data_IF_961942173939
#
_entry.id   IF_961942173939
#
_cell.length_a   1.000
_cell.length_b   1.000
_cell.length_c   1.000
_cell.angle_alpha   90.00
_cell.angle_beta   90.00
_cell.angle_gamma   90.00
#
_symmetry.space_group_name_H-M   'P 1'
#
loop_
_entity.id
_entity.type
_entity.pdbx_description
1 polymer ?
#
# COMPACT_ATOMS: atom_id res chain seq x y z
N UNK A 1 15.59 -3.13 -23.24
CA UNK A 1 15.73 -2.68 -22.54
C UNK A 1 16.62 -3.12 -21.68
N UNK A 2 17.72 -2.43 -21.10
CA UNK A 2 18.99 -2.96 -20.86
C UNK A 2 18.68 -3.68 -19.09
N UNK A 3 19.58 -4.69 -18.67
CA UNK A 3 18.84 -5.06 -17.03
C UNK A 3 18.80 -3.61 -15.71
N UNK A 4 19.94 -2.97 -16.28
CA UNK A 4 20.24 -1.73 -15.15
C UNK A 4 18.82 -0.82 -15.19
N UNK A 5 18.13 -0.70 -16.19
CA UNK A 5 17.31 -0.06 -16.82
C UNK A 5 16.42 -0.52 -16.30
N UNK A 6 15.52 -1.78 -16.38
CA UNK A 6 14.71 -2.39 -15.20
C UNK A 6 14.66 -2.43 -13.92
N UNK A 7 16.22 -2.63 -14.02
CA UNK A 7 16.18 -2.41 -12.46
C UNK A 7 15.87 -1.23 -11.72
N UNK A 8 16.29 -0.09 -12.41
CA UNK A 8 15.95 1.43 -11.99
C UNK A 8 14.40 1.41 -12.18
N UNK A 9 13.76 1.35 -13.03
CA UNK A 9 12.63 1.27 -12.94
C UNK A 9 11.40 0.63 -12.15
N UNK A 10 12.18 -0.28 -11.55
CA UNK A 10 11.31 -1.09 -10.39
C UNK A 10 11.49 -0.22 -9.40
N UNK A 11 12.66 0.40 -9.26
CA UNK A 11 12.59 0.84 -8.02
C UNK A 11 12.04 2.03 -7.74
N UNK A 12 12.10 2.77 -8.78
CA UNK A 12 10.90 3.57 -9.24
C UNK A 12 9.51 4.26 -8.83
N UNK A 13 9.37 3.00 -9.12
CA UNK A 13 7.94 2.33 -8.97
C UNK A 13 7.44 1.71 -7.77
N UNK A 14 8.24 1.25 -6.98
CA UNK A 14 7.70 0.65 -5.67
C UNK A 14 8.19 1.89 -5.34
N UNK A 15 9.05 3.03 -4.88
CA UNK A 15 9.02 4.16 -4.17
C UNK A 15 7.61 5.13 -4.48
N UNK A 16 7.60 4.92 -5.47
CA UNK A 16 5.95 5.89 -6.13
C UNK A 16 5.36 5.51 -5.26
N UNK A 17 4.83 4.04 -5.18
CA UNK A 17 3.93 3.63 -4.80
C UNK A 17 3.68 3.76 -2.88
N UNK A 18 4.95 3.27 -2.23
CA UNK A 18 5.34 3.35 -0.84
C UNK A 18 5.22 5.38 -0.41
N UNK A 19 5.41 6.09 -1.49
CA UNK A 19 5.46 7.62 -0.89
C UNK A 19 4.08 7.70 -1.36
N UNK A 20 3.10 7.53 -2.69
CA UNK A 20 2.18 8.03 -2.89
C UNK A 20 0.64 7.47 -1.54
N UNK A 21 0.77 6.35 -1.09
CA UNK A 21 0.18 5.29 -0.36
C UNK A 21 -0.69 4.78 -0.87
N UNK A 22 -1.66 5.52 -1.30
CA UNK A 22 -3.25 5.94 -2.47
C UNK A 22 -2.26 5.63 -3.61
N UNK A 23 -2.89 4.54 -4.71
CA UNK A 23 -2.73 4.80 -5.78
C UNK A 23 -3.76 4.33 -6.55
N UNK A 24 -4.35 5.44 -7.73
CA UNK A 24 -5.15 4.43 -8.96
C UNK A 24 -4.23 3.61 -10.00
N UNK A 25 -5.12 2.30 -9.76
CA UNK A 25 -4.00 1.42 -10.94
C UNK A 25 -4.09 1.91 -12.51
N UNK A 26 -4.94 2.97 -12.94
CA UNK A 26 -4.87 3.20 -13.74
C UNK A 26 -4.07 4.28 -14.26
N UNK A 27 -3.87 5.57 -13.43
CA UNK A 27 -3.19 6.45 -13.54
C UNK A 27 -1.45 5.77 -13.38
N UNK A 28 -1.71 5.17 -12.43
CA UNK A 28 -0.25 4.19 -12.30
C UNK A 28 0.06 3.68 -13.55
N UNK A 29 -0.51 2.89 -14.45
CA UNK A 29 -0.36 2.07 -15.45
C UNK A 29 -0.13 3.70 -16.95
N UNK A 30 -0.65 4.33 -16.27
CA UNK A 30 -0.46 5.36 -17.53
C UNK A 30 0.98 6.27 -17.69
N UNK A 31 1.14 6.17 -16.43
CA UNK A 31 2.32 6.94 -15.97
C UNK A 31 3.67 5.87 -16.45
N UNK A 32 3.67 4.53 -16.44
CA UNK A 32 5.03 3.93 -16.68
C UNK A 32 4.69 3.22 -18.13
N UNK A 33 3.62 3.66 -18.63
CA UNK A 33 3.60 2.94 -20.35
C UNK A 33 3.11 1.62 -20.39
N UNK A 34 2.55 0.95 -19.38
CA UNK A 34 2.16 -0.25 -19.07
C UNK A 34 0.25 -0.20 -19.18
N UNK A 35 -0.23 -1.35 -19.51
CA UNK A 35 -1.46 -1.99 -18.90
C UNK A 35 -1.94 -1.84 -18.02
N UNK A 36 -3.31 -1.80 -17.66
CA UNK A 36 -3.63 -1.23 -16.11
C UNK A 36 -3.64 -3.26 -15.66
N UNK A 37 -3.93 -4.00 -16.42
CA UNK A 37 -3.55 -5.45 -16.22
C UNK A 37 -2.55 -5.60 -15.40
N UNK A 38 -1.60 -5.33 -16.57
CA UNK A 38 -0.11 -5.70 -16.33
C UNK A 38 0.63 -4.81 -14.80
N UNK A 39 0.18 -3.56 -15.03
CA UNK A 39 0.76 -3.33 -13.73
C UNK A 39 -0.46 -4.06 -12.17
N UNK A 40 -1.41 -4.53 -12.67
CA UNK A 40 -2.16 -5.00 -11.39
C UNK A 40 -1.08 -6.66 -11.59
N UNK A 41 -0.79 -7.39 -12.29
CA UNK A 41 -0.01 -8.66 -12.49
C UNK A 41 1.08 -8.49 -11.25
N UNK A 42 2.07 -7.09 -11.72
CA UNK A 42 3.28 -6.68 -11.35
C UNK A 42 2.96 -6.29 -10.04
N UNK A 43 1.78 -5.42 -9.32
CA UNK A 43 1.79 -5.54 -8.06
C UNK A 43 1.69 -6.69 -6.99
N UNK A 44 0.60 -7.66 -7.88
CA UNK A 44 0.19 -8.86 -6.98
C UNK A 44 1.49 -9.62 -6.82
N UNK A 45 2.79 -9.63 -7.84
CA UNK A 45 4.18 -10.58 -7.75
C UNK A 45 4.56 -10.26 -6.61
N UNK A 46 4.53 -8.58 -6.61
CA UNK A 46 5.32 -7.91 -5.72
C UNK A 46 4.85 -7.78 -4.22
N UNK A 47 3.16 -8.21 -4.15
CA UNK A 47 2.91 -8.51 -2.85
C UNK A 47 3.13 -10.04 -1.85
N UNK A 48 2.96 -11.29 -3.33
CA UNK A 48 3.56 -12.29 -3.24
C UNK A 48 4.87 -12.58 -3.08
N UNK A 49 5.79 -11.76 -3.03
CA UNK A 49 6.90 -12.17 -3.09
C UNK A 49 7.65 -10.89 -1.59
N UNK A 50 6.45 -10.41 -0.82
CA UNK A 50 6.42 -9.83 0.09
C UNK A 50 7.41 -8.47 0.18
N UNK A 51 7.83 -7.81 -0.87
CA UNK A 51 8.55 -6.40 -1.45
C UNK A 51 7.58 -5.08 -1.13
N UNK A 52 6.22 -5.35 -1.68
CA UNK A 52 5.28 -4.44 -0.85
C UNK A 52 4.03 -5.63 -0.13
N UNK A 53 3.23 -4.39 0.44
CA UNK A 53 2.65 -5.04 1.15
C UNK A 53 1.37 -4.12 1.24
N UNK A 54 -0.30 -4.36 1.17
CA UNK A 54 -0.71 -3.53 1.08
C UNK A 54 -2.25 -4.29 0.38
N UNK A 55 -3.44 -3.46 0.08
CA UNK A 55 -4.92 -3.91 -0.31
C UNK A 55 -5.04 -3.44 -1.90
N UNK A 56 -6.23 -4.54 -2.54
CA UNK A 56 -6.25 -3.69 -3.75
C UNK A 56 -7.98 -3.74 -3.47
N UNK A 57 -8.44 -2.46 -3.54
CA UNK A 57 -9.72 -1.98 -3.98
C UNK A 57 -10.58 -2.37 -4.99
N UNK A 58 -12.04 -2.53 -4.83
CA UNK A 58 -12.78 -3.64 -5.92
C UNK A 58 -13.02 -2.32 -6.76
N UNK A 59 -12.20 -0.92 -6.74
CA UNK A 59 -12.72 0.04 -7.55
C UNK A 59 -11.68 0.34 -8.23
N UNK A 60 -10.35 -0.53 -7.51
CA UNK A 60 -9.08 -0.21 -8.99
C UNK A 60 -7.84 0.99 -8.07
N UNK A 61 -8.09 0.50 -6.32
CA UNK A 61 -6.84 1.67 -5.81
C UNK A 61 -6.15 0.33 -5.29
N UNK A 62 -4.59 0.42 -5.21
CA UNK A 62 -4.38 -0.29 -4.57
C UNK A 62 -3.72 1.17 -2.92
N UNK A 63 -3.60 0.46 -2.31
CA UNK A 63 -3.53 1.19 -1.14
C UNK A 63 -2.29 0.11 -0.36
N UNK A 64 -1.38 1.11 0.06
CA UNK A 64 0.33 0.47 0.23
C UNK A 64 -0.31 0.68 2.11
N UNK A 65 0.09 -0.31 2.65
CA UNK A 65 -0.24 -0.68 4.11
C UNK A 65 1.26 -0.48 4.29
N UNK A 66 2.17 0.08 5.30
CA UNK A 66 3.71 -0.39 6.01
C UNK A 66 3.99 -1.20 6.85
N UNK A 67 4.67 -1.98 6.62
CA UNK A 67 5.34 -3.13 7.55
C UNK A 67 5.32 -2.59 8.66
N UNK A 68 5.30 -1.57 9.36
CA UNK A 68 4.93 -0.79 10.58
C UNK A 68 3.48 -1.14 11.25
N UNK A 69 2.40 -0.91 9.89
CA UNK A 69 1.09 -0.37 10.06
C UNK A 69 1.12 -1.94 9.94
N UNK A 70 1.12 -2.82 9.65
CA UNK A 70 0.50 -4.68 9.10
C UNK A 70 0.57 -5.07 10.87
N UNK A 71 2.51 -4.81 11.22
CA UNK A 71 2.59 -5.04 12.61
C UNK A 71 1.51 -4.97 13.88
N UNK A 72 1.38 -3.36 13.63
CA UNK A 72 0.59 -2.42 14.63
C UNK A 72 -0.89 -3.50 14.89
N UNK A 73 -1.22 -3.60 13.46
CA UNK A 73 -2.85 -4.56 13.01
C UNK A 73 -2.45 -6.17 13.68
N UNK A 74 -1.18 -6.54 13.62
CA UNK A 74 -1.26 -8.30 14.54
C UNK A 74 -0.75 -8.33 15.48
N UNK A 75 -0.38 -7.21 16.09
CA UNK A 75 -0.11 -6.98 17.39
C UNK A 75 -1.81 -7.28 18.49
N UNK A 76 -2.68 -5.98 17.23
CA UNK A 76 -3.78 -6.05 17.95
C UNK A 76 -4.27 -7.02 18.46
N UNK A 77 -4.68 -7.87 17.10
CA UNK A 77 -4.88 -9.33 16.89
C UNK A 77 -5.03 -10.09 18.24
N UNK A 78 -3.05 -10.32 18.17
CA UNK A 78 -2.31 -10.99 19.12
C UNK A 78 -2.96 -10.99 20.51
N UNK A 79 -3.12 -9.45 21.01
CA UNK A 79 -3.41 -9.14 22.17
C UNK A 79 -4.64 -9.39 22.53
N UNK A 80 -5.85 -9.03 21.80
CA UNK A 80 -7.09 -9.31 21.85
C UNK A 80 -7.09 -10.90 21.53
N UNK A 81 -6.70 -11.67 21.10
CA UNK A 81 -6.90 -13.18 21.12
C UNK A 81 -8.21 -13.13 19.97
N UNK A 82 -9.23 -13.34 20.49
CA UNK A 82 -10.31 -13.08 19.46
C UNK A 82 -11.18 -11.88 18.90
N UNK A 83 -11.23 -11.55 18.07
CA UNK A 83 -11.69 -10.75 17.51
C UNK A 83 -12.44 -10.41 16.42
N UNK A 84 -13.68 -9.21 16.24
CA UNK A 84 -14.61 -9.56 15.72
C UNK A 84 -13.80 -8.69 13.88
N UNK A 85 -14.34 -8.84 12.64
CA UNK A 85 -14.12 -8.06 11.83
C UNK A 85 -14.67 -6.76 12.01
N UNK A 86 -15.77 -6.59 12.93
CA UNK A 86 -16.28 -5.21 13.09
C UNK A 86 -14.91 -4.17 13.83
N UNK A 87 -14.80 -4.53 15.25
CA UNK A 87 -13.37 -4.70 15.75
C UNK A 87 -12.21 -4.51 14.99
N UNK A 88 -11.85 -5.14 14.46
CA UNK A 88 -11.09 -5.08 13.72
C UNK A 88 -10.90 -3.92 12.65
N UNK A 89 -12.33 -3.27 11.88
CA UNK A 89 -12.00 -2.35 10.80
C UNK A 89 -11.90 -1.03 12.10
N UNK A 90 -12.62 -1.20 12.97
CA UNK A 90 -12.74 0.06 13.83
C UNK A 90 -11.07 0.34 14.51
N UNK A 91 -10.18 -0.41 14.94
CA UNK A 91 -8.98 -0.19 15.11
C UNK A 91 -7.86 0.09 13.87
N UNK A 92 -8.24 -0.43 13.11
CA UNK A 92 -7.62 -0.53 11.57
C UNK A 92 -7.86 1.15 11.65
N UNK A 93 -8.45 1.85 11.45
CA UNK A 93 -9.09 2.75 10.86
C UNK A 93 -7.89 4.62 12.22
N UNK A 94 -7.47 3.45 12.80
CA UNK A 94 -6.56 3.90 13.93
C UNK A 94 -5.02 3.57 13.51
N UNK A 95 -4.92 2.16 13.32
CA UNK A 95 -3.74 1.87 12.82
C UNK A 95 -3.07 1.55 11.41
N UNK A 96 -3.96 2.01 10.52
CA UNK A 96 -3.60 2.37 9.17
C UNK A 96 -3.95 3.72 8.92
N UNK A 97 -2.97 4.52 8.67
CA UNK A 97 -3.37 6.17 8.43
C UNK A 97 -3.37 6.18 6.47
N UNK A 98 -4.50 6.54 6.19
CA UNK A 98 -4.51 6.89 4.87
C UNK A 98 -5.42 7.79 4.47
N UNK A 99 -4.84 9.14 3.90
CA UNK A 99 -5.91 10.12 4.58
C UNK A 99 -6.09 10.62 5.26
N UNK A 100 -5.24 11.26 6.22
CA UNK A 100 -5.00 11.67 7.57
C UNK A 100 -4.04 13.19 7.17
N UNK A 101 -4.06 14.17 6.61
CA UNK A 101 -3.19 15.11 6.75
C UNK A 101 -2.74 14.91 7.95
N UNK A 102 -1.21 15.17 8.32
CA UNK A 102 -0.54 15.57 9.11
C UNK A 102 -1.38 16.22 10.38
N UNK A 103 -1.69 16.03 11.45
CA UNK A 103 -2.17 17.31 12.27
C UNK A 103 -1.68 18.68 12.09
N UNK A 104 -2.04 19.65 11.40
CA UNK A 104 -1.21 20.98 11.34
C UNK A 104 -0.92 21.63 12.67
N UNK A 105 0.93 21.30 12.81
CA UNK A 105 2.03 22.05 13.89
C UNK A 105 1.04 23.47 14.32
N UNK A 106 0.14 23.24 15.35
CA UNK A 106 -0.82 24.35 16.23
C UNK A 106 0.82 25.18 16.51
N UNK A 107 0.39 26.48 15.69
CA UNK A 107 1.59 27.74 16.34
C UNK A 107 1.79 27.66 17.74
N UNK A 108 2.90 27.48 17.92
CA UNK A 108 3.19 28.10 19.30
C UNK A 108 3.10 29.17 19.82
#
# INVERSE_FOLDING_TARGET
MTEEQSHSFLIEFINYIKQSKVVLLEDLASQVGLRTQDTINRIQDLLAEGTLTGVIDDRGKFIYITPEELAAVANFIRQRGRVSITELAQASNSLIAWGQEPPAQAPA
#
